data_IF_940788789483
#
_entry.id   IF_940788789483
#
_cell.length_a   1.000
_cell.length_b   1.000
_cell.length_c   1.000
_cell.angle_alpha   90.00
_cell.angle_beta   90.00
_cell.angle_gamma   90.00
#
_symmetry.space_group_name_H-M   'P 1'
#
loop_
_entity.id
_entity.type
_entity.pdbx_description
1 polymer ?
#
# COMPACT_ATOMS: atom_id res chain seq x y z
N UNK A 1 70.81 -12.65 44.40
CA UNK A 1 71.59 -12.64 45.47
C UNK A 1 70.31 -11.85 46.62
N UNK A 2 69.62 -12.61 47.23
CA UNK A 2 68.92 -12.01 48.37
C UNK A 2 69.36 -11.05 49.43
N UNK A 3 68.42 -10.37 49.83
CA UNK A 3 68.74 -9.82 51.27
C UNK A 3 67.61 -10.17 52.15
N UNK A 4 67.61 -10.14 52.87
CA UNK A 4 66.02 -10.83 53.93
C UNK A 4 65.91 -9.35 54.87
N UNK A 5 65.19 -8.78 54.89
CA UNK A 5 63.87 -8.11 56.71
C UNK A 5 62.58 -8.97 56.85
N UNK A 6 62.68 -9.40 58.02
CA UNK A 6 62.27 -9.53 59.43
C UNK A 6 61.39 -8.01 59.58
N UNK A 7 60.28 -8.17 60.76
CA UNK A 7 59.80 -9.16 61.40
C UNK A 7 58.56 -8.87 61.76
N UNK A 8 57.46 -9.63 62.24
CA UNK A 8 56.76 -9.19 63.75
C UNK A 8 55.26 -9.62 63.44
N UNK A 9 55.13 -10.71 63.99
CA UNK A 9 53.84 -11.69 64.04
C UNK A 9 53.21 -11.07 65.77
N UNK A 10 51.55 -10.39 65.51
CA UNK A 10 50.76 -10.37 66.76
C UNK A 10 49.71 -11.38 66.62
N UNK A 11 49.87 -12.42 67.50
CA UNK A 11 48.57 -12.97 67.26
C UNK A 11 47.71 -12.69 68.85
N UNK A 12 46.16 -12.35 68.42
CA UNK A 12 45.34 -12.17 68.81
C UNK A 12 44.31 -12.74 69.03
N UNK A 13 43.95 -13.42 69.77
CA UNK A 13 42.66 -14.52 69.59
C UNK A 13 40.96 -13.92 70.04
N UNK A 14 40.33 -13.93 69.06
CA UNK A 14 39.10 -13.47 68.99
C UNK A 14 37.88 -14.50 68.89
N UNK A 15 37.10 -14.75 69.99
CA UNK A 15 36.10 -15.72 70.26
C UNK A 15 35.21 -15.84 69.10
N UNK A 16 35.08 -17.11 68.11
CA UNK A 16 33.67 -17.17 67.16
C UNK A 16 32.28 -17.18 68.04
N UNK A 17 31.61 -15.81 67.86
CA UNK A 17 29.75 -16.36 67.99
C UNK A 17 29.37 -16.78 67.11
N UNK A 18 28.74 -17.97 66.74
CA UNK A 18 28.09 -18.55 66.31
C UNK A 18 26.86 -18.51 66.14
N UNK A 19 26.64 -16.69 64.92
CA UNK A 19 24.93 -16.52 65.12
C UNK A 19 24.11 -17.41 63.95
N UNK A 20 23.37 -18.13 64.29
CA UNK A 20 22.72 -19.19 63.32
C UNK A 20 21.77 -17.84 62.72
N UNK A 21 21.28 -18.13 61.20
CA UNK A 21 20.70 -17.55 60.63
C UNK A 21 19.33 -18.65 60.82
N UNK A 22 18.06 -17.54 60.86
CA UNK A 22 16.78 -17.90 60.61
C UNK A 22 16.39 -17.97 59.47
N UNK A 23 15.61 -19.00 58.49
CA UNK A 23 15.56 -19.10 57.34
C UNK A 23 14.41 -17.81 57.03
N UNK A 24 14.85 -17.49 55.54
CA UNK A 24 13.84 -16.78 55.15
C UNK A 24 12.01 -16.89 55.59
N UNK A 25 11.28 -16.15 56.06
CA UNK A 25 9.78 -15.91 55.55
C UNK A 25 9.13 -16.26 54.36
N UNK A 26 7.92 -17.49 53.90
CA UNK A 26 7.41 -17.07 52.64
C UNK A 26 6.76 -15.84 52.33
N UNK A 27 6.95 -15.27 51.47
CA UNK A 27 6.14 -14.04 51.04
C UNK A 27 4.60 -13.68 51.45
N UNK A 28 4.65 -13.03 51.92
CA UNK A 28 3.18 -12.29 52.14
C UNK A 28 2.61 -11.51 51.17
N UNK A 29 1.42 -12.10 50.75
CA UNK A 29 0.14 -11.63 50.30
C UNK A 29 0.09 -9.78 50.18
N UNK A 30 0.60 -9.17 49.33
CA UNK A 30 0.01 -7.69 49.58
C UNK A 30 -0.34 -8.02 48.34
N UNK A 31 -1.83 -8.15 48.02
CA UNK A 31 -2.88 -7.41 47.42
C UNK A 31 -2.21 -5.32 46.80
N UNK A 32 -1.72 -5.75 45.59
CA UNK A 32 -1.46 -4.64 44.67
C UNK A 32 -2.77 -4.11 44.37
N UNK A 33 -2.94 -3.39 44.23
CA UNK A 33 -4.08 -2.68 43.50
C UNK A 33 -3.85 -2.67 41.85
N UNK A 34 -5.21 -3.28 41.49
CA UNK A 34 -4.31 -2.81 39.56
C UNK A 34 -4.17 -1.68 38.77
N UNK A 35 -2.98 -2.19 38.32
CA UNK A 35 -2.51 -0.89 37.32
C UNK A 35 -4.27 -0.78 36.19
N UNK A 36 -4.41 0.76 35.82
CA UNK A 36 -5.07 0.98 35.53
C UNK A 36 -4.70 0.93 33.83
N UNK A 37 -5.21 -0.32 33.00
CA UNK A 37 -4.98 -0.79 32.16
C UNK A 37 -5.78 -0.02 30.97
N UNK A 38 -4.26 0.38 29.85
CA UNK A 38 -4.72 0.75 28.65
C UNK A 38 -4.45 -0.45 27.83
N UNK A 39 -5.92 -0.48 26.64
CA UNK A 39 -6.44 -1.53 25.73
C UNK A 39 -4.62 -1.71 24.74
N UNK A 40 -3.83 -2.82 24.93
CA UNK A 40 -3.06 -2.81 23.65
C UNK A 40 -2.28 -3.74 24.03
N UNK A 41 -1.55 -4.03 25.29
CA UNK A 41 -0.81 -5.03 25.32
C UNK A 41 -0.48 -5.71 25.93
N UNK A 42 -1.18 -6.73 25.38
CA UNK A 42 -1.05 -8.42 26.31
C UNK A 42 -0.85 -8.99 24.97
N UNK A 43 -0.44 -10.37 24.38
CA UNK A 43 -0.65 -11.26 23.23
C UNK A 43 -1.51 -12.04 24.05
N UNK A 44 -2.84 -11.65 23.48
CA UNK A 44 -4.13 -12.70 23.87
C UNK A 44 -4.17 -13.65 23.05
N UNK A 45 -4.13 -14.87 24.23
CA UNK A 45 -4.61 -16.04 24.02
C UNK A 45 -6.20 -15.90 23.34
N UNK A 46 -6.78 -17.19 22.40
CA UNK A 46 -7.73 -16.83 21.64
C UNK A 46 -9.19 -16.47 22.67
N UNK A 47 -9.52 -15.32 22.30
CA UNK A 47 -10.64 -14.96 23.20
C UNK A 47 -11.49 -15.28 22.58
N UNK A 48 -12.96 -16.27 23.43
CA UNK A 48 -13.76 -15.99 22.93
C UNK A 48 -14.66 -14.89 22.06
N UNK A 49 -15.20 -14.73 21.01
CA UNK A 49 -15.84 -13.95 20.50
C UNK A 49 -16.89 -13.56 20.96
N UNK A 50 -17.02 -11.77 21.56
CA UNK A 50 -18.45 -11.33 22.07
C UNK A 50 -19.60 -11.16 21.74
N UNK A 51 -20.30 -11.19 22.45
CA UNK A 51 -21.90 -10.62 21.36
C UNK A 51 -21.73 -9.24 20.60
N UNK A 52 -22.53 -9.40 19.12
CA UNK A 52 -21.86 -8.50 18.58
C UNK A 52 -22.09 -7.33 18.50
N UNK A 53 -23.54 -6.81 19.54
CA UNK A 53 -23.82 -5.45 19.97
C UNK A 53 -23.27 -4.96 20.68
N UNK A 54 -22.33 -5.87 21.52
CA UNK A 54 -21.37 -5.04 22.04
C UNK A 54 -19.79 -4.49 21.98
N UNK A 55 -19.42 -5.15 20.45
CA UNK A 55 -18.64 -5.03 20.06
C UNK A 55 -19.02 -3.62 18.89
N UNK A 56 -19.26 -3.80 18.16
CA UNK A 56 -20.46 -2.75 16.82
C UNK A 56 -21.77 -2.01 17.78
N UNK A 57 -21.63 -1.19 18.64
CA UNK A 57 -22.51 -0.50 19.48
C UNK A 57 -23.54 0.05 18.47
N UNK A 58 -24.25 1.03 19.02
CA UNK A 58 -25.64 1.86 17.79
C UNK A 58 -24.44 3.24 17.79
N UNK A 59 -23.15 3.53 18.27
CA UNK A 59 -22.52 4.49 18.17
C UNK A 59 -21.74 4.53 16.58
N UNK A 60 -21.98 3.06 16.11
CA UNK A 60 -20.47 2.57 14.74
C UNK A 60 -20.81 3.62 13.83
N UNK A 61 -20.24 4.01 13.37
CA UNK A 61 -20.36 4.79 11.82
C UNK A 61 -19.86 3.78 11.01
N UNK A 62 -20.93 3.28 10.27
CA UNK A 62 -20.28 2.12 9.39
C UNK A 62 -20.67 2.18 7.91
N UNK A 63 -19.57 2.04 7.10
CA UNK A 63 -18.92 1.82 5.70
C UNK A 63 -19.17 0.66 4.92
N UNK A 64 -20.50 0.48 3.90
CA UNK A 64 -20.10 -0.92 3.46
C UNK A 64 -19.46 -0.86 2.42
N UNK A 65 -18.88 -1.82 1.81
CA UNK A 65 -18.29 -2.19 0.57
C UNK A 65 -17.19 -3.66 0.28
N UNK A 66 -16.11 -3.80 0.32
CA UNK A 66 -15.40 -4.87 -0.16
C UNK A 66 -15.48 -5.70 1.46
N UNK A 67 -15.55 -4.77 1.99
CA UNK A 67 -15.53 -5.36 3.19
C UNK A 67 -16.19 -4.35 4.40
N UNK A 68 -17.12 -4.18 5.44
CA UNK A 68 -17.69 -3.41 6.10
C UNK A 68 -16.65 -3.40 7.15
N UNK A 69 -16.71 -1.63 7.11
CA UNK A 69 -15.76 -0.77 8.04
C UNK A 69 -16.66 -0.04 8.81
N UNK A 70 -16.23 -0.49 10.23
CA UNK A 70 -16.83 0.52 11.32
C UNK A 70 -16.14 1.33 11.87
N UNK A 71 -16.36 2.42 12.16
CA UNK A 71 -15.45 3.20 13.58
C UNK A 71 -16.55 3.57 14.47
N UNK A 72 -15.71 3.37 15.94
CA UNK A 72 -16.15 3.76 16.85
C UNK A 72 -14.70 4.57 17.22
N UNK A 73 -15.17 6.00 17.50
CA UNK A 73 -14.70 6.76 18.26
C UNK A 73 -13.24 6.55 17.42
N UNK A 74 -12.04 6.28 18.08
CA UNK A 74 -10.88 6.17 16.97
C UNK A 74 -10.70 4.68 17.10
N UNK A 75 -11.36 4.18 17.08
CA UNK A 75 -11.15 1.95 16.89
C UNK A 75 -12.01 1.93 15.68
N UNK A 76 -10.97 1.48 14.63
CA UNK A 76 -11.61 0.86 13.40
C UNK A 76 -11.88 -0.64 13.26
N UNK A 77 -12.59 -1.54 13.08
CA UNK A 77 -12.78 -2.65 13.09
C UNK A 77 -13.30 -2.95 11.54
N UNK A 78 -12.86 -3.98 11.10
CA UNK A 78 -12.98 -4.51 9.34
C UNK A 78 -14.10 -6.15 9.97
N UNK A 79 -15.40 -5.70 9.07
CA UNK A 79 -16.33 -6.87 8.92
C UNK A 79 -16.14 -7.77 7.93
N UNK A 80 -15.37 -8.46 7.50
CA UNK A 80 -15.08 -9.22 6.78
C UNK A 80 -15.49 -10.59 6.24
N UNK A 81 -16.70 -10.18 4.94
CA UNK A 81 -17.74 -11.06 4.11
C UNK A 81 -16.89 -13.12 3.91
N UNK A 82 -17.49 -14.15 4.30
CA UNK A 82 -16.76 -14.96 4.39
C UNK A 82 -16.03 -15.52 3.11
N UNK A 83 -16.68 -14.84 2.15
CA UNK A 83 -16.73 -14.90 0.52
C UNK A 83 -15.19 -14.44 0.51
N UNK A 84 -14.66 -13.20 1.00
CA UNK A 84 -13.58 -13.02 1.09
C UNK A 84 -12.58 -12.73 1.20
N UNK A 85 -12.66 -13.93 2.54
CA UNK A 85 -11.23 -14.59 3.23
C UNK A 85 -10.86 -15.60 2.23
N UNK A 86 -9.78 -15.67 2.41
CA UNK A 86 -8.71 -16.48 1.61
C UNK A 86 -8.52 -15.74 0.45
N UNK A 87 -9.23 -15.13 -0.19
CA UNK A 87 -8.48 -14.04 -1.51
C UNK A 87 -7.71 -13.31 -1.29
N UNK A 88 -7.07 -13.16 -2.32
CA UNK A 88 -5.67 -11.86 -2.57
C UNK A 88 -6.12 -10.52 -2.96
N UNK A 89 -5.70 -9.69 -2.09
CA UNK A 89 -5.43 -8.09 -2.14
C UNK A 89 -4.20 -7.61 -2.35
N UNK A 90 -4.09 -6.26 -3.69
CA UNK A 90 -2.95 -6.10 -3.32
C UNK A 90 -3.03 -5.15 -2.40
N UNK A 91 -1.75 -4.62 -1.74
CA UNK A 91 -1.67 -3.82 -1.01
C UNK A 91 -0.67 -3.07 -1.87
N UNK A 92 -1.08 -1.43 -1.22
CA UNK A 92 0.17 -0.70 -1.83
C UNK A 92 0.19 0.66 -0.90
N UNK A 93 1.39 0.60 -0.34
CA UNK A 93 1.77 1.91 0.48
C UNK A 93 2.46 2.96 -0.42
N UNK A 94 1.95 4.50 0.55
CA UNK A 94 2.32 5.39 -0.10
C UNK A 94 2.66 6.93 0.94
N UNK A 95 3.54 7.60 0.63
CA UNK A 95 3.33 8.98 1.63
C UNK A 95 2.93 9.76 0.79
N UNK A 96 1.42 9.63 1.50
CA UNK A 96 0.79 10.91 0.63
C UNK A 96 1.04 12.16 0.95
N UNK A 97 1.45 12.85 2.04
CA UNK A 97 2.37 14.43 2.61
C UNK A 97 3.17 14.14 3.42
N UNK A 98 4.59 14.59 3.14
CA UNK A 98 5.19 14.87 3.84
C UNK A 98 5.51 16.20 4.91
N UNK A 99 6.46 15.82 5.84
CA UNK A 99 7.21 17.42 5.99
C UNK A 99 8.49 17.59 4.90
N UNK A 100 8.48 19.04 5.18
CA UNK A 100 9.72 19.82 4.82
C UNK A 100 10.93 19.01 4.20
N UNK A 101 11.74 18.45 3.59
CA UNK A 101 12.91 18.39 3.85
C UNK A 101 13.40 16.79 3.87
N UNK A 102 11.97 15.79 4.07
CA UNK A 102 12.44 14.34 4.04
C UNK A 102 11.65 13.73 2.99
N UNK A 103 10.99 14.08 1.90
CA UNK A 103 10.56 14.13 0.83
C UNK A 103 9.43 14.45 0.29
N UNK A 104 8.53 13.64 -0.86
CA UNK A 104 7.69 14.80 -1.64
C UNK A 104 5.97 13.96 -1.68
N UNK A 105 5.28 14.44 -1.22
CA UNK A 105 3.99 13.74 -1.71
C UNK A 105 3.62 13.19 -2.77
N UNK A 106 2.75 11.74 -2.49
CA UNK A 106 2.56 10.75 -3.59
C UNK A 106 3.84 9.91 -3.53
N UNK A 107 4.88 9.23 -2.96
CA UNK A 107 5.83 8.71 -3.00
C UNK A 107 5.37 7.28 -2.60
N UNK A 108 5.78 6.26 -3.59
CA UNK A 108 5.38 5.55 -3.27
C UNK A 108 6.33 4.52 -2.19
N UNK A 109 6.27 3.97 -1.28
CA UNK A 109 6.88 2.88 -0.69
C UNK A 109 7.08 1.54 -0.57
N UNK A 110 6.29 0.59 -1.60
CA UNK A 110 5.79 -0.51 -1.90
C UNK A 110 4.85 -1.04 -2.23
N UNK A 111 4.56 -1.78 -2.76
CA UNK A 111 3.57 -3.14 -2.55
C UNK A 111 3.32 -4.64 -2.51
N UNK A 112 2.60 -4.75 -1.90
CA UNK A 112 3.16 -6.33 -1.96
C UNK A 112 1.44 -7.18 -2.37
N UNK A 113 1.00 -8.71 -2.06
CA UNK A 113 0.00 -9.36 -2.75
C UNK A 113 0.09 -10.43 -0.91
N UNK A 114 -1.49 -9.46 -0.37
CA UNK A 114 -1.68 -9.74 1.05
C UNK A 114 -3.03 -10.94 0.96
N UNK A 115 -3.70 -11.45 1.98
CA UNK A 115 -4.80 -12.55 2.05
C UNK A 115 -5.17 -12.46 3.64
N UNK A 116 -6.17 -12.27 3.45
CA UNK A 116 -6.54 -11.86 5.05
C UNK A 116 -7.46 -13.83 5.47
N UNK A 117 -6.77 -14.62 6.42
CA UNK A 117 -7.59 -15.76 6.85
C UNK A 117 -7.74 -16.10 7.90
N UNK A 118 -8.19 -16.93 8.14
CA UNK A 118 -9.42 -17.45 9.36
C UNK A 118 -8.80 -18.45 9.69
N UNK A 119 -8.55 -18.46 11.03
CA UNK A 119 -7.86 -19.38 11.74
C UNK A 119 -8.36 -19.27 12.99
N UNK A 120 -9.04 -20.55 13.24
CA UNK A 120 -9.89 -20.62 14.85
C UNK A 120 -10.44 -19.03 15.28
N UNK A 121 -9.94 -18.86 16.33
CA UNK A 121 -10.56 -16.90 17.22
C UNK A 121 -9.83 -16.37 16.42
N UNK A 122 -9.38 -16.51 15.24
CA UNK A 122 -8.12 -15.24 14.38
C UNK A 122 -8.14 -15.23 13.43
N UNK A 123 -8.18 -13.88 12.99
CA UNK A 123 -7.66 -13.78 11.54
C UNK A 123 -6.21 -12.91 11.19
N UNK A 124 -5.92 -13.73 10.09
CA UNK A 124 -4.47 -13.17 10.06
C UNK A 124 -4.39 -12.60 8.52
N UNK A 125 -3.57 -11.67 8.77
CA UNK A 125 -3.37 -11.17 7.71
C UNK A 125 -1.69 -11.58 6.94
N UNK A 126 -1.92 -12.28 5.60
CA UNK A 126 -0.36 -13.15 5.78
C UNK A 126 -0.07 -12.16 4.28
N UNK A 127 1.30 -12.24 3.94
CA UNK A 127 2.05 -12.01 2.45
C UNK A 127 2.31 -13.18 1.54
N UNK A 128 1.56 -12.98 0.78
CA UNK A 128 1.79 -13.51 -0.77
C UNK A 128 3.12 -13.33 -0.92
N UNK A 129 3.98 -14.28 -1.55
CA UNK A 129 4.95 -13.99 -2.25
C UNK A 129 4.88 -15.22 -3.53
N UNK A 130 5.17 -14.71 -4.99
CA UNK A 130 5.11 -15.32 -6.08
C UNK A 130 6.54 -15.62 -6.57
N UNK A 131 7.66 -15.38 -5.52
CA UNK A 131 9.15 -15.14 -6.13
C UNK A 131 9.39 -16.64 -6.75
N UNK A 132 8.87 -17.99 -6.08
CA UNK A 132 9.16 -18.92 -6.32
C UNK A 132 7.84 -19.43 -6.69
N UNK A 133 7.96 -20.20 -7.84
CA UNK A 133 6.06 -20.74 -8.46
C UNK A 133 7.19 -22.90 -9.29
N UNK A 134 5.98 -23.22 -9.07
CA UNK A 134 5.78 -24.89 -9.72
C UNK A 134 4.29 -24.80 -10.12
N UNK A 135 4.33 -25.27 -11.83
CA UNK A 135 3.27 -25.84 -12.07
C UNK A 135 2.34 -26.79 -10.75
N UNK A 136 1.02 -26.04 -10.51
CA UNK A 136 0.44 -27.29 -9.55
C UNK A 136 0.16 -28.49 -9.92
N UNK A 137 0.28 -28.94 -11.50
CA UNK A 137 -0.26 -30.24 -12.00
C UNK A 137 1.03 -31.01 -11.99
N UNK A 138 2.42 -30.35 -11.46
CA UNK A 138 3.54 -31.04 -11.04
C UNK A 138 3.23 -31.66 -9.80
N UNK A 139 4.09 -32.98 -9.25
CA UNK A 139 5.10 -32.95 -7.88
C UNK A 139 5.84 -32.24 -6.95
N UNK A 140 6.35 -31.97 -8.14
CA UNK A 140 7.47 -30.91 -7.67
C UNK A 140 6.58 -29.42 -6.89
N UNK A 141 5.38 -29.37 -7.01
CA UNK A 141 4.91 -28.41 -6.54
C UNK A 141 4.14 -28.22 -4.94
N UNK A 142 4.03 -29.69 -5.04
CA UNK A 142 4.37 -30.06 -3.42
C UNK A 142 5.29 -29.20 -2.47
N UNK A 143 6.47 -29.60 -2.82
CA UNK A 143 8.18 -29.23 -2.46
C UNK A 143 7.81 -27.57 -2.41
N UNK A 144 7.44 -26.97 -3.29
CA UNK A 144 7.59 -25.65 -3.41
C UNK A 144 6.62 -25.28 -2.22
N UNK A 145 5.30 -25.93 -2.45
CA UNK A 145 3.89 -25.35 -1.01
C UNK A 145 4.98 -25.51 0.51
N UNK A 146 5.51 -26.27 0.63
CA UNK A 146 6.26 -27.01 1.42
C UNK A 146 7.42 -26.08 2.21
N UNK A 147 7.68 -25.74 1.05
CA UNK A 147 9.58 -24.81 1.32
C UNK A 147 8.70 -23.08 1.05
N UNK A 148 7.59 -22.63 0.64
CA UNK A 148 7.05 -21.61 0.74
C UNK A 148 5.81 -21.27 2.03
N UNK A 149 5.96 -21.31 2.84
CA UNK A 149 4.47 -20.65 3.74
C UNK A 149 4.45 -19.45 3.87
N UNK A 150 3.33 -18.64 3.37
CA UNK A 150 2.98 -17.41 3.53
C UNK A 150 3.16 -16.26 4.89
N UNK A 151 4.21 -15.57 5.06
CA UNK A 151 4.25 -14.76 6.14
C UNK A 151 3.62 -14.02 6.84
N UNK A 152 3.01 -14.05 8.43
CA UNK A 152 1.82 -13.76 8.64
C UNK A 152 2.40 -12.28 9.44
N UNK A 153 1.81 -11.29 8.70
CA UNK A 153 2.32 -9.99 8.91
C UNK A 153 1.66 -9.42 10.42
N UNK A 154 0.36 -9.99 10.76
CA UNK A 154 -0.45 -9.27 11.78
C UNK A 154 -1.19 -10.64 11.92
N UNK A 155 -2.11 -11.13 13.44
CA UNK A 155 -2.67 -11.58 13.68
C UNK A 155 -3.92 -10.63 14.59
N UNK A 156 -4.95 -10.95 14.51
CA UNK A 156 -6.24 -10.65 15.12
C UNK A 156 -7.27 -11.19 15.96
N UNK A 157 -7.48 -10.98 16.93
CA UNK A 157 -8.48 -11.29 17.73
C UNK A 157 -10.36 -11.48 16.56
N UNK A 158 -10.60 -12.66 16.66
CA UNK A 158 -12.48 -12.12 16.33
C UNK A 158 -12.62 -11.58 17.43
N UNK A 159 -13.15 -10.07 17.57
CA UNK A 159 -13.77 -9.30 18.75
C UNK A 159 -15.32 -9.97 18.74
N UNK A 160 -15.74 -10.62 17.20
CA UNK A 160 -17.54 -10.22 17.46
C UNK A 160 -17.74 -10.98 15.74
N UNK A 161 -18.88 -11.74 15.89
CA UNK A 161 -19.27 -12.32 14.40
C UNK A 161 -20.48 -12.07 14.09
N UNK A 162 -20.22 -11.22 13.11
CA UNK A 162 -21.47 -10.60 11.98
C UNK A 162 -22.19 -11.49 11.37
N UNK A 163 -23.16 -10.95 10.51
CA UNK A 163 -24.23 -11.49 9.52
C UNK A 163 -22.93 -13.12 8.40
N UNK A 164 -23.41 -13.86 8.43
CA UNK A 164 -23.40 -15.32 7.33
C UNK A 164 -21.60 -15.51 7.95
N UNK A 165 -21.64 -15.37 8.95
CA UNK A 165 -20.30 -15.97 10.07
C UNK A 165 -18.94 -14.99 9.53
N UNK A 166 -19.32 -13.81 9.53
CA UNK A 166 -18.30 -12.63 9.18
C UNK A 166 -17.52 -12.40 10.11
N UNK A 167 -16.03 -12.60 10.77
CA UNK A 167 -15.61 -12.13 11.79
C UNK A 167 -15.34 -10.65 11.67
N UNK A 168 -15.30 -10.13 13.09
CA UNK A 168 -14.94 -8.59 13.36
C UNK A 168 -13.96 -8.56 13.89
N UNK A 169 -12.96 -7.77 13.17
CA UNK A 169 -11.41 -7.45 13.94
C UNK A 169 -11.56 -6.31 14.37
N UNK A 170 -10.54 -5.58 15.11
CA UNK A 170 -10.01 -4.51 15.45
C UNK A 170 -8.70 -4.23 15.08
N UNK A 171 -8.77 -3.62 13.88
CA UNK A 171 -7.44 -3.18 12.98
C UNK A 171 -6.80 -2.16 13.02
N UNK A 172 -6.68 -0.87 14.40
CA UNK A 172 -6.15 0.10 14.84
C UNK A 172 -5.26 0.01 14.54
N UNK A 173 -4.76 -0.84 15.07
CA UNK A 173 -3.59 -1.04 15.54
C UNK A 173 -2.60 -1.47 14.49
N UNK A 174 -2.77 -2.12 13.16
CA UNK A 174 -1.84 -2.04 11.93
C UNK A 174 -1.78 -0.92 11.36
N UNK A 175 -2.65 0.88 11.44
CA UNK A 175 -2.01 1.67 10.60
C UNK A 175 -1.88 2.46 11.84
N UNK A 176 -1.77 2.40 13.09
CA UNK A 176 -0.87 2.89 14.45
C UNK A 176 0.05 2.46 14.97
N UNK A 177 0.40 1.52 14.79
CA UNK A 177 1.95 0.87 15.70
C UNK A 177 3.11 0.54 13.81
N UNK A 178 4.60 0.63 14.52
CA UNK A 178 5.25 0.25 13.40
C UNK A 178 5.48 -1.24 13.05
N UNK A 179 4.70 -1.49 11.86
CA UNK A 179 4.28 -2.31 10.91
C UNK A 179 5.54 -2.83 9.96
N UNK A 180 6.72 -3.46 10.13
CA UNK A 180 7.75 -3.23 9.46
C UNK A 180 7.30 -2.98 7.66
N UNK A 181 6.30 -4.25 7.51
CA UNK A 181 6.10 -4.50 6.17
C UNK A 181 5.88 -2.79 5.33
N UNK A 182 4.85 -2.46 6.48
CA UNK A 182 4.08 -0.99 5.47
C UNK A 182 4.89 0.44 6.12
N UNK A 183 5.53 -0.13 6.55
CA UNK A 183 6.75 1.16 7.38
C UNK A 183 7.52 2.60 6.50
N UNK A 184 6.86 3.75 6.74
CA UNK A 184 7.58 4.22 6.16
C UNK A 184 9.29 4.55 7.14
N UNK A 185 9.31 3.98 7.96
CA UNK A 185 10.65 4.03 8.69
C UNK A 185 12.42 3.87 8.18
N UNK A 186 12.19 3.16 7.55
CA UNK A 186 13.90 2.52 6.81
C UNK A 186 13.54 3.74 5.92
N UNK A 187 12.77 4.41 5.21
CA UNK A 187 12.62 5.12 3.68
C UNK A 187 12.97 6.72 4.53
N UNK A 188 12.47 6.73 5.31
CA UNK A 188 12.22 8.15 6.30
C UNK A 188 13.76 8.00 7.32
N UNK A 189 14.78 7.05 7.03
CA UNK A 189 15.75 7.02 7.80
C UNK A 189 15.88 7.33 9.30
N UNK A 190 14.68 7.03 10.25
CA UNK A 190 14.08 7.02 11.21
C UNK A 190 14.64 5.93 12.29
N UNK A 191 14.84 6.03 13.46
CA UNK A 191 15.17 5.03 14.66
C UNK A 191 13.85 4.40 14.71
N UNK A 192 12.85 4.76 15.20
CA UNK A 192 11.59 4.53 15.50
C UNK A 192 10.03 4.96 15.16
N UNK A 193 9.12 4.87 15.46
CA UNK A 193 7.82 5.31 15.36
C UNK A 193 7.60 5.82 16.65
N UNK A 194 6.89 6.95 16.41
CA UNK A 194 6.30 7.41 17.81
C UNK A 194 4.47 6.89 17.69
N UNK A 195 4.44 5.95 18.45
CA UNK A 195 2.80 5.35 18.50
C UNK A 195 1.73 6.65 19.07
N UNK A 196 2.64 7.21 20.31
CA UNK A 196 1.69 8.17 20.87
C UNK A 196 1.00 9.46 20.06
N UNK A 197 2.21 9.84 19.12
CA UNK A 197 1.80 10.98 18.16
C UNK A 197 1.33 10.43 16.16
N UNK A 198 0.98 8.95 16.18
CA UNK A 198 0.37 8.79 15.32
C UNK A 198 -1.05 8.01 15.52
N UNK A 199 -2.05 8.19 14.26
CA UNK A 199 -3.26 8.33 14.55
C UNK A 199 -3.74 7.84 13.66
N UNK A 200 -4.90 7.02 12.69
CA UNK A 200 -5.81 6.48 12.19
C UNK A 200 -6.38 7.98 11.62
N UNK A 201 -6.55 8.46 10.36
CA UNK A 201 -7.47 9.83 10.28
C UNK A 201 -8.60 9.13 9.50
N UNK A 202 -8.54 8.26 8.36
CA UNK A 202 -9.65 7.91 8.15
C UNK A 202 -9.52 6.45 7.44
N UNK A 203 -10.69 5.95 7.33
CA UNK A 203 -10.63 3.98 7.04
C UNK A 203 -11.91 4.43 5.59
N UNK A 204 -11.56 4.13 4.39
CA UNK A 204 -13.35 4.23 3.54
C UNK A 204 -13.03 2.98 2.70
N UNK A 205 -14.50 2.46 2.79
CA UNK A 205 -14.75 1.29 2.20
C UNK A 205 -15.44 1.42 0.90
N UNK A 206 -14.91 0.92 -0.24
CA UNK A 206 -15.37 0.99 -1.43
C UNK A 206 -15.91 -0.47 -1.72
N UNK A 207 -16.37 -1.00 -3.43
CA UNK A 207 -16.76 -2.02 -3.83
C UNK A 207 -15.55 -3.10 -3.98
N UNK A 208 -14.80 -2.65 -4.61
CA UNK A 208 -13.27 -3.51 -5.03
C UNK A 208 -12.06 -3.10 -4.07
N UNK A 209 -12.46 -2.26 -3.13
CA UNK A 209 -10.77 -1.59 -1.96
C UNK A 209 -11.30 -1.03 -1.18
N UNK A 210 -10.19 -0.81 -0.19
CA UNK A 210 -10.38 -0.16 0.85
C UNK A 210 -8.81 1.32 1.00
N UNK A 211 -9.59 2.02 1.31
CA UNK A 211 -8.58 3.38 1.38
C UNK A 211 -8.05 3.65 2.75
N UNK A 212 -7.03 3.56 3.80
CA UNK A 212 -6.90 4.06 4.74
C UNK A 212 -6.00 5.29 4.97
N UNK A 213 -6.30 6.36 5.60
CA UNK A 213 -5.30 7.60 5.71
C UNK A 213 -4.54 7.03 7.12
N UNK A 214 -3.51 7.35 7.68
CA UNK A 214 -3.35 7.56 8.95
C UNK A 214 -1.62 8.58 9.28
N UNK A 215 -2.00 9.42 9.97
CA UNK A 215 -0.78 10.17 10.38
C UNK A 215 0.20 9.07 11.25
N UNK A 216 1.68 9.37 11.01
CA UNK A 216 2.99 8.64 11.66
C UNK A 216 3.53 9.80 11.73
N UNK A 217 4.20 9.51 12.80
CA UNK A 217 5.44 10.52 13.14
C UNK A 217 6.28 9.54 13.31
N UNK A 218 7.66 9.49 12.81
CA UNK A 218 8.70 8.99 13.53
C UNK A 218 10.05 9.74 13.89
N UNK A 219 10.77 9.19 14.74
CA UNK A 219 11.96 9.87 15.03
C UNK A 219 12.97 9.12 14.73
N UNK A 220 14.20 10.16 15.53
CA UNK A 220 15.67 9.56 14.97
C UNK A 220 16.60 10.61 15.64
N UNK A 221 18.00 10.45 16.31
CA UNK A 221 18.57 10.84 17.12
C UNK A 221 19.04 11.93 16.72
N UNK A 222 19.31 13.26 17.38
CA UNK A 222 19.61 14.35 17.03
C UNK A 222 21.31 14.47 16.07
N UNK A 223 22.42 13.48 17.07
CA UNK A 223 23.34 13.37 16.65
C UNK A 223 23.56 13.18 14.94
N UNK A 224 24.59 13.50 14.38
CA UNK A 224 25.01 13.31 13.39
C UNK A 224 25.42 11.75 12.59
N UNK A 225 24.87 11.19 11.94
CA UNK A 225 24.84 9.78 11.96
C UNK A 225 26.38 9.74 11.63
N UNK A 226 27.12 8.82 12.53
CA UNK A 226 28.29 8.30 11.71
C UNK A 226 28.05 7.45 10.88
N UNK A 227 28.98 8.14 9.88
CA UNK A 227 29.85 7.29 8.90
C UNK A 227 29.22 8.42 7.59
N UNK A 228 29.34 8.00 6.63
CA UNK A 228 29.53 8.80 5.30
C UNK A 228 27.99 8.72 4.65
N UNK A 229 27.45 10.19 4.70
CA UNK A 229 26.18 10.27 4.25
C UNK A 229 26.71 9.97 2.53
N UNK A 230 25.83 9.12 2.45
CA UNK A 230 25.64 8.88 0.67
C UNK A 230 24.53 10.10 0.05
N UNK A 231 25.19 11.10 -1.07
CA UNK A 231 24.19 11.66 -1.37
C UNK A 231 23.15 11.20 -2.29
N UNK A 232 23.33 10.41 -2.60
CA UNK A 232 22.28 9.69 -4.07
C UNK A 232 20.95 9.68 -3.29
N UNK A 233 21.41 9.32 -1.77
CA UNK A 233 20.40 8.64 -0.71
C UNK A 233 19.78 9.80 -0.34
N UNK A 234 19.51 11.65 -0.50
CA UNK A 234 20.05 12.70 0.21
C UNK A 234 18.56 13.24 0.60
N UNK A 235 17.01 11.62 0.73
CA UNK A 235 15.85 12.17 1.51
C UNK A 235 15.90 11.12 2.19
N UNK A 236 15.64 11.65 3.66
CA UNK A 236 15.57 11.25 4.91
C UNK A 236 15.63 12.31 5.82
N UNK A 237 15.00 12.06 7.17
CA UNK A 237 14.39 12.79 8.52
C UNK A 237 15.93 13.47 8.49
N UNK A 238 16.33 14.27 9.44
CA UNK A 238 17.12 14.88 10.44
C UNK A 238 17.09 14.49 11.32
N UNK A 239 17.87 14.55 12.50
CA UNK A 239 17.74 14.12 13.81
C UNK A 239 16.71 15.16 14.41
N UNK A 240 15.74 14.51 15.57
CA UNK A 240 14.43 14.79 15.50
C UNK A 240 13.06 14.16 15.59
N UNK A 241 12.00 14.60 15.20
CA UNK A 241 10.64 14.37 14.34
C UNK A 241 10.39 14.69 13.18
N UNK A 242 10.06 13.91 12.11
CA UNK A 242 9.01 14.53 11.52
C UNK A 242 7.36 13.27 11.44
N UNK A 243 6.87 14.08 10.73
CA UNK A 243 5.16 13.69 10.50
C UNK A 243 4.77 13.02 9.25
N UNK A 244 4.33 12.33 8.84
CA UNK A 244 3.96 12.04 7.33
C UNK A 244 2.73 11.69 7.36
N UNK A 245 1.60 11.89 6.30
CA UNK A 245 0.58 11.32 6.15
C UNK A 245 0.40 9.91 4.97
N UNK A 246 0.16 8.86 5.99
CA UNK A 246 0.28 7.42 5.08
C UNK A 246 -0.66 7.44 4.40
N UNK A 247 -0.73 6.68 3.27
CA UNK A 247 -2.23 6.33 2.34
C UNK A 247 -1.96 4.82 2.18
N UNK A 248 -2.85 3.97 2.65
CA UNK A 248 -2.86 2.29 2.45
C UNK A 248 -3.82 2.51 1.07
N UNK A 249 -3.61 1.27 0.56
CA UNK A 249 -4.91 1.05 -0.89
C UNK A 249 -4.82 -0.54 -0.59
N UNK A 250 -5.48 -1.11 -0.47
CA UNK A 250 -6.21 -2.64 -0.23
C UNK A 250 -6.79 -2.90 -1.24
N UNK A 251 -6.67 -3.28 -2.57
CA UNK A 251 -7.51 -3.58 -3.86
C UNK A 251 -7.80 -5.28 -4.19
N UNK A 252 -8.80 -5.53 -4.39
CA UNK A 252 -9.17 -6.60 -4.63
C UNK A 252 -8.55 -7.20 -6.02
N UNK A 253 -7.35 -8.44 -5.85
CA UNK A 253 -7.04 -9.12 -7.08
C UNK A 253 -8.16 -9.62 -8.08
N UNK A 254 -7.96 -9.55 -9.22
CA UNK A 254 -8.91 -10.67 -10.20
C UNK A 254 -9.07 -12.18 -9.84
N UNK A 255 -9.97 -12.92 -9.87
CA UNK A 255 -10.21 -14.45 -9.71
C UNK A 255 -9.16 -14.57 -10.58
N UNK A 256 -9.33 -14.50 -12.25
CA UNK A 256 -8.73 -14.77 -13.24
C UNK A 256 -7.40 -14.46 -13.63
N UNK A 257 -6.32 -14.71 -13.55
CA UNK A 257 -5.38 -14.12 -13.78
C UNK A 257 -5.24 -13.68 -15.23
N UNK A 258 -4.53 -12.69 -15.64
CA UNK A 258 -4.44 -12.31 -16.92
C UNK A 258 -3.11 -13.47 -17.43
N UNK A 259 -3.09 -13.53 -18.63
CA UNK A 259 -2.19 -14.33 -19.50
C UNK A 259 -0.38 -13.70 -18.70
N UNK A 260 0.30 -14.25 -18.57
CA UNK A 260 1.92 -13.52 -18.96
C UNK A 260 2.14 -13.39 -19.93
N UNK A 261 3.72 -12.52 -19.94
CA UNK A 261 4.16 -12.02 -21.43
C UNK A 261 5.56 -12.70 -20.75
N UNK A 262 6.54 -13.06 -21.73
CA UNK A 262 8.16 -13.06 -21.63
C UNK A 262 8.62 -11.49 -21.91
N UNK A 263 9.43 -11.24 -20.66
CA UNK A 263 9.98 -10.43 -21.40
C UNK A 263 11.27 -10.40 -22.27
N UNK A 264 11.53 -9.54 -23.26
CA UNK A 264 11.69 -9.34 -24.13
C UNK A 264 12.97 -8.40 -23.83
N UNK A 265 14.57 -8.18 -24.12
CA UNK A 265 15.30 -7.21 -23.97
C UNK A 265 15.74 -6.40 -24.76
N UNK A 266 14.60 -6.52 -26.16
CA UNK A 266 15.04 -5.38 -26.90
C UNK A 266 13.73 -4.00 -27.03
N UNK A 267 13.17 -4.70 -26.09
CA UNK A 267 11.56 -3.89 -25.57
C UNK A 267 11.92 -3.25 -24.24
N UNK A 268 11.73 -1.73 -23.91
CA UNK A 268 11.85 -1.39 -22.66
C UNK A 268 10.52 -1.75 -21.77
N UNK A 269 10.32 -2.65 -21.44
CA UNK A 269 9.11 -2.62 -20.09
C UNK A 269 9.78 -3.20 -19.17
N UNK A 270 9.09 -2.53 -18.25
CA UNK A 270 9.39 -3.02 -16.62
C UNK A 270 8.79 -4.48 -16.29
N UNK A 271 9.32 -5.18 -15.89
CA UNK A 271 9.31 -6.64 -15.27
C UNK A 271 9.26 -6.99 -13.84
N UNK A 272 8.96 -8.44 -13.90
CA UNK A 272 9.06 -9.18 -12.71
C UNK A 272 10.06 -10.35 -12.94
N UNK A 273 10.55 -10.92 -11.74
CA UNK A 273 10.91 -12.13 -11.93
C UNK A 273 10.56 -13.34 -10.99
N UNK A 274 11.06 -14.40 -11.54
CA UNK A 274 10.31 -15.67 -10.80
C UNK A 274 11.37 -16.80 -10.62
N UNK A 275 11.21 -17.33 -9.51
CA UNK A 275 11.77 -18.77 -9.93
C UNK A 275 11.25 -19.90 -10.59
N UNK A 276 11.24 -20.93 -11.57
CA UNK A 276 10.47 -21.66 -11.90
C UNK A 276 10.56 -23.16 -11.37
N UNK A 277 10.44 -23.66 -10.79
CA UNK A 277 10.84 -25.30 -10.84
C UNK A 277 10.32 -26.39 -11.20
N UNK A 278 9.15 -26.02 -11.93
CA UNK A 278 8.04 -26.41 -12.70
C UNK A 278 8.91 -27.17 -14.29
N UNK A 279 10.12 -26.97 -14.78
CA UNK A 279 10.88 -27.03 -15.61
C UNK A 279 11.62 -28.53 -15.09
N UNK A 280 11.74 -29.16 -16.53
CA UNK A 280 12.92 -29.84 -16.65
C UNK A 280 14.32 -29.47 -17.32
N UNK A 281 14.73 -28.29 -16.25
CA UNK A 281 15.84 -28.18 -16.49
C UNK A 281 16.92 -28.26 -15.19
N UNK A 282 18.29 -28.61 -15.72
CA UNK A 282 19.45 -28.57 -14.83
C UNK A 282 19.82 -27.79 -13.50
N UNK A 283 18.98 -26.46 -13.85
CA UNK A 283 18.82 -25.46 -12.77
C UNK A 283 17.37 -24.76 -12.29
N UNK A 284 17.19 -24.22 -11.77
CA UNK A 284 15.78 -23.67 -11.35
C UNK A 284 15.68 -22.13 -12.33
N UNK A 285 15.10 -22.25 -13.48
CA UNK A 285 15.08 -21.22 -14.64
C UNK A 285 14.79 -19.63 -13.86
N UNK A 286 15.27 -18.57 -13.85
CA UNK A 286 14.30 -17.50 -13.54
C UNK A 286 13.75 -16.76 -14.79
N UNK A 287 12.75 -16.76 -14.81
CA UNK A 287 11.84 -16.63 -15.45
C UNK A 287 11.64 -14.80 -15.80
N UNK A 288 11.77 -14.71 -16.36
CA UNK A 288 11.09 -12.93 -16.50
C UNK A 288 10.22 -12.45 -17.46
N UNK A 289 8.91 -11.72 -16.61
CA UNK A 289 7.48 -11.70 -17.04
C UNK A 289 7.52 -10.12 -17.38
N UNK A 290 7.08 -9.38 -18.11
CA UNK A 290 6.06 -7.65 -18.26
C UNK A 290 5.31 -7.61 -17.87
N UNK A 291 5.48 -6.26 -16.91
CA UNK A 291 4.43 -5.88 -16.09
C UNK A 291 3.31 -4.51 -17.33
N UNK A 292 2.46 -4.97 -17.24
CA UNK A 292 1.27 -4.47 -18.45
C UNK A 292 0.35 -4.14 -18.21
N UNK A 293 -0.47 -3.35 -18.75
CA UNK A 293 -2.16 -3.17 -18.94
C UNK A 293 -2.88 -4.52 -19.35
N UNK A 294 -3.64 -4.96 -18.67
CA UNK A 294 -4.85 -6.19 -19.34
C UNK A 294 -5.36 -5.27 -20.58
N UNK A 295 -5.10 -5.56 -21.42
CA UNK A 295 -6.03 -5.19 -22.24
C UNK A 295 -6.23 -6.70 -23.48
N UNK A 296 -7.91 -6.43 -23.71
CA UNK A 296 -8.61 -7.29 -24.00
C UNK A 296 -9.06 -6.77 -25.59
N UNK A 297 -8.91 -7.15 -26.97
CA UNK A 297 -9.31 -7.02 -27.91
C UNK A 297 -10.82 -7.24 -27.79
N UNK A 298 -11.77 -5.98 -27.80
CA UNK A 298 -13.56 -6.79 -28.32
C UNK A 298 -13.43 -6.97 -29.40
N UNK A 299 -12.63 -7.28 -30.33
CA UNK A 299 -12.94 -8.34 -31.74
C UNK A 299 -11.35 -9.23 -31.84
N UNK A 300 -11.42 -10.63 -31.28
CA UNK A 300 -10.60 -11.29 -31.47
C UNK A 300 -9.55 -11.33 -32.62
N UNK A 301 -10.87 -11.45 -33.44
CA UNK A 301 -10.06 -11.70 -35.14
C UNK A 301 -9.78 -10.30 -35.76
N UNK A 302 -9.99 -8.84 -35.14
CA UNK A 302 -9.86 -7.89 -35.93
C UNK A 302 -8.25 -8.14 -35.53
N UNK A 303 -7.23 -7.09 -36.48
CA UNK A 303 -5.70 -6.57 -36.76
C UNK A 303 -5.60 -5.78 -35.50
N UNK A 304 -6.65 -4.93 -35.56
CA UNK A 304 -6.91 -3.39 -34.34
C UNK A 304 -8.35 -3.56 -33.96
N UNK A 305 -8.47 -3.24 -32.54
CA UNK A 305 -9.42 -3.18 -32.28
C UNK A 305 -9.45 -2.57 -30.61
N UNK A 306 -10.82 -1.58 -30.54
CA UNK A 306 -11.04 -1.15 -29.28
C UNK A 306 -10.42 -2.04 -28.10
N UNK A 307 -10.01 -1.85 -26.76
CA UNK A 307 -10.19 -2.83 -25.97
C UNK A 307 -11.74 -2.97 -25.36
N UNK A 308 -12.02 -4.22 -24.65
CA UNK A 308 -12.79 -4.26 -23.13
C UNK A 308 -12.98 -3.59 -22.55
N UNK A 309 -12.06 -2.96 -22.02
CA UNK A 309 -11.39 -1.94 -21.01
C UNK A 309 -10.71 -1.07 -20.98
N UNK A 310 -10.94 0.31 -21.45
CA UNK A 310 -10.23 1.16 -21.50
C UNK A 310 -9.21 1.77 -20.65
N UNK A 311 -8.15 2.25 -20.68
CA UNK A 311 -7.62 2.46 -19.66
C UNK A 311 -7.37 4.22 -19.75
N UNK A 312 -8.00 4.59 -18.28
CA UNK A 312 -8.71 6.23 -18.15
C UNK A 312 -7.47 6.44 -17.41
N UNK A 313 -6.68 7.70 -17.90
CA UNK A 313 -5.93 8.50 -16.93
C UNK A 313 -6.51 9.94 -16.16
N UNK A 314 -6.52 9.85 -14.86
CA UNK A 314 -6.73 10.60 -14.41
C UNK A 314 -5.40 11.78 -14.07
N UNK A 315 -5.50 12.82 -14.73
CA UNK A 315 -4.46 13.67 -14.02
C UNK A 315 -5.06 14.54 -12.53
N UNK A 316 -3.73 14.70 -12.15
CA UNK A 316 -4.16 15.34 -10.90
C UNK A 316 -4.44 16.84 -10.79
N UNK A 317 -5.20 17.23 -10.04
CA UNK A 317 -5.69 18.70 -10.47
C UNK A 317 -4.71 19.38 -9.94
N UNK A 318 -3.71 19.19 -9.38
CA UNK A 318 -2.01 20.29 -8.61
C UNK A 318 -1.80 20.58 -10.10
N UNK A 319 -1.84 19.77 -11.19
CA UNK A 319 -1.11 19.56 -12.30
C UNK A 319 -1.22 21.10 -13.00
N UNK A 320 -0.18 21.69 -13.31
CA UNK A 320 -0.75 23.11 -13.59
C UNK A 320 -1.27 22.86 -15.26
N UNK A 321 -2.03 24.02 -15.93
CA UNK A 321 -2.52 24.26 -17.01
C UNK A 321 -1.61 24.02 -18.21
N UNK A 322 -0.32 24.95 -18.19
CA UNK A 322 0.82 24.82 -19.04
C UNK A 322 1.29 23.71 -19.33
N UNK A 323 1.21 22.77 -18.63
CA UNK A 323 1.86 21.26 -18.96
C UNK A 323 0.90 20.51 -19.68
N UNK A 324 -0.23 20.67 -18.90
CA UNK A 324 -1.48 19.58 -19.77
C UNK A 324 -1.72 19.32 -20.89
N UNK A 325 -1.42 20.32 -22.27
CA UNK A 325 -1.51 20.11 -23.39
C UNK A 325 -0.22 19.21 -23.95
N UNK A 326 0.99 19.23 -23.22
CA UNK A 326 2.00 18.60 -23.06
C UNK A 326 1.86 17.13 -22.90
N UNK A 327 1.05 17.09 -21.74
CA UNK A 327 1.07 15.66 -21.00
C UNK A 327 -0.35 14.59 -21.59
N UNK A 328 -1.00 15.91 -22.40
CA UNK A 328 -2.37 14.75 -23.14
C UNK A 328 -1.77 14.33 -24.82
N UNK A 329 -0.73 15.07 -25.24
CA UNK A 329 -0.11 15.10 -26.34
C UNK A 329 0.71 13.85 -26.13
N UNK A 330 1.62 13.58 -24.99
CA UNK A 330 2.66 12.53 -24.53
C UNK A 330 1.85 11.50 -24.64
N UNK A 331 0.81 11.65 -23.77
CA UNK A 331 0.29 10.38 -23.63
C UNK A 331 -0.14 9.74 -24.69
N UNK A 332 -0.67 10.61 -25.65
CA UNK A 332 -1.49 10.06 -26.97
C UNK A 332 -0.34 9.45 -28.21
N UNK A 333 0.79 10.19 -27.69
CA UNK A 333 1.70 9.71 -28.68
C UNK A 333 2.41 8.80 -28.30
N UNK A 334 2.79 8.65 -27.01
CA UNK A 334 3.06 6.58 -26.44
C UNK A 334 2.07 5.91 -26.87
N UNK A 335 1.09 6.15 -27.03
CA UNK A 335 0.10 4.97 -27.60
C UNK A 335 0.76 4.97 -28.94
N UNK A 336 0.70 5.86 -29.83
CA UNK A 336 0.93 5.64 -31.21
C UNK A 336 2.29 4.98 -30.97
N UNK A 337 3.00 5.10 -30.72
CA UNK A 337 3.98 4.20 -30.85
C UNK A 337 4.46 2.82 -30.19
N UNK A 338 3.30 3.13 -29.33
CA UNK A 338 3.16 1.34 -28.86
C UNK A 338 2.70 0.48 -29.90
N UNK A 339 1.90 1.14 -30.73
CA UNK A 339 1.34 0.67 -31.48
C UNK A 339 2.32 0.63 -32.79
N UNK A 340 2.62 1.24 -33.34
CA UNK A 340 3.89 1.37 -34.27
C UNK A 340 4.61 0.20 -34.72
N UNK A 341 5.25 -0.04 -33.28
CA UNK A 341 6.48 -0.71 -33.21
C UNK A 341 6.02 -2.39 -33.61
N UNK A 342 4.31 -2.63 -33.93
CA UNK A 342 4.05 -3.69 -34.31
C UNK A 342 3.80 -3.63 -36.13
N UNK A 343 3.99 -2.48 -36.57
CA UNK A 343 3.81 -2.35 -38.41
C UNK A 343 4.16 -1.29 -38.43
N UNK A 344 5.37 -1.96 -39.92
CA UNK A 344 5.81 -0.74 -40.32
C UNK A 344 5.59 0.06 -41.15
N UNK A 345 4.73 0.58 -41.06
CA UNK A 345 4.20 1.43 -42.41
C UNK A 345 3.71 2.77 -41.49
N UNK A 346 4.30 3.49 -42.53
CA UNK A 346 4.02 5.32 -42.09
C UNK A 346 2.91 5.24 -42.98
N UNK A 347 1.93 6.18 -42.15
CA UNK A 347 1.06 7.45 -42.53
C UNK A 347 1.09 8.72 -42.58
N UNK A 348 0.32 9.63 -43.47
CA UNK A 348 1.27 10.89 -43.72
C UNK A 348 0.35 11.63 -42.90
N UNK A 349 0.76 13.09 -42.47
CA UNK A 349 0.27 13.55 -41.52
C UNK A 349 -0.61 14.65 -42.40
N UNK A 350 -1.84 14.55 -41.78
CA UNK A 350 -2.75 15.75 -42.00
C UNK A 350 -2.96 16.46 -41.10
N UNK A 351 -2.18 17.93 -41.58
CA UNK A 351 -2.50 19.27 -41.06
C UNK A 351 -2.87 19.15 -39.67
N UNK A 352 -1.83 19.72 -38.85
CA UNK A 352 -2.12 20.84 -38.24
C UNK A 352 -0.25 21.76 -37.90
N UNK A 353 -0.03 23.16 -38.50
CA UNK A 353 0.84 23.36 -38.52
C UNK A 353 2.02 23.78 -37.13
N UNK A 354 3.02 23.34 -37.00
CA UNK A 354 4.04 23.57 -36.59
C UNK A 354 5.22 23.37 -37.02
N UNK A 355 6.31 24.24 -37.97
CA UNK A 355 7.53 24.17 -37.85
C UNK A 355 8.31 23.17 -37.42
N UNK A 356 9.65 22.68 -38.24
CA UNK A 356 10.57 21.69 -37.51
C UNK A 356 11.52 22.54 -36.97
N UNK A 357 11.77 22.19 -35.99
CA UNK A 357 13.31 22.90 -34.74
C UNK A 357 13.10 22.48 -34.21
N UNK A 358 14.32 21.54 -33.27
CA UNK A 358 14.64 21.05 -32.01
C UNK A 358 13.86 19.90 -31.67
N UNK A 359 14.81 18.81 -31.38
CA UNK A 359 14.53 17.33 -30.74
C UNK A 359 14.72 17.99 -28.99
N UNK A 360 13.62 17.51 -27.90
CA UNK A 360 14.26 16.96 -26.53
C UNK A 360 13.96 15.64 -26.46
N UNK A 361 15.27 15.28 -26.11
CA UNK A 361 15.72 13.90 -26.08
C UNK A 361 15.01 14.29 -24.24
N UNK A 362 13.80 13.25 -23.82
CA UNK A 362 13.54 12.97 -22.84
C UNK A 362 13.00 11.19 -23.14
N UNK A 363 13.84 10.80 -21.91
CA UNK A 363 13.72 9.17 -21.73
C UNK A 363 13.27 8.75 -20.11
N UNK A 364 12.09 8.88 -20.14
CA UNK A 364 11.84 8.75 -18.87
C UNK A 364 10.20 8.21 -18.87
N UNK A 365 9.72 6.85 -18.78
CA UNK A 365 8.33 6.25 -18.50
C UNK A 365 7.60 7.15 -17.02
N UNK A 366 6.78 7.42 -17.33
CA UNK A 366 5.51 7.72 -16.62
C UNK A 366 4.70 7.04 -15.82
N UNK A 367 5.21 7.11 -14.45
CA UNK A 367 3.84 6.33 -13.45
C UNK A 367 2.83 7.02 -13.57
N UNK A 368 1.52 5.77 -13.25
CA UNK A 368 0.25 6.41 -13.45
C UNK A 368 -0.21 5.55 -12.75
N UNK A 369 -0.66 6.28 -11.04
CA UNK A 369 -1.58 5.99 -9.95
C UNK A 369 -2.47 7.32 -9.82
N UNK A 370 -3.84 7.60 -9.31
CA UNK A 370 -4.19 7.30 -8.59
C UNK A 370 -5.78 7.61 -8.88
N UNK A 371 -7.08 6.90 -8.54
CA UNK A 371 -8.51 6.59 -8.20
C UNK A 371 -8.99 7.12 -7.31
N UNK A 372 -9.59 8.57 -7.45
CA UNK A 372 -10.28 9.23 -6.74
C UNK A 372 -11.58 9.83 -7.21
N UNK A 373 -12.57 8.91 -6.99
CA UNK A 373 -13.89 9.23 -7.39
C UNK A 373 -14.79 10.08 -6.35
N UNK A 374 -14.86 10.94 -5.98
CA UNK A 374 -15.95 11.79 -5.10
C UNK A 374 -17.17 11.85 -5.75
N UNK A 375 -18.48 11.03 -5.18
CA UNK A 375 -19.69 11.55 -5.43
C UNK A 375 -19.92 12.33 -4.33
N UNK A 376 -20.61 13.67 -4.47
CA UNK A 376 -20.91 14.32 -3.05
C UNK A 376 -22.60 13.72 -2.96
N UNK A 377 -22.65 14.22 -1.58
CA UNK A 377 -24.27 13.87 -1.04
C UNK A 377 -25.33 15.56 -1.10
N UNK A 378 -25.69 14.94 -1.96
CA UNK A 378 -27.06 16.13 -1.94
C UNK A 378 -27.81 16.36 -0.71
N UNK A 379 -27.30 17.50 0.24
CA UNK A 379 -28.27 17.93 1.27
C UNK A 379 -29.28 19.02 0.64
N UNK A 380 -30.65 19.33 1.27
CA UNK A 380 -31.53 20.22 1.21
C UNK A 380 -31.10 21.40 1.23
N UNK A 381 -31.38 22.71 0.30
CA UNK A 381 -31.23 24.12 0.43
C UNK A 381 -32.31 24.22 2.31
N UNK A 382 -31.73 25.16 3.07
CA UNK A 382 -32.79 26.20 4.02
C UNK A 382 -32.21 27.45 4.00
N UNK A 383 -33.18 28.12 2.91
CA UNK A 383 -33.35 29.90 3.18
C UNK A 383 -33.17 30.44 4.41
N UNK A 384 -32.04 31.10 4.26
CA UNK A 384 -32.61 32.33 5.23
C UNK A 384 -31.38 33.88 4.60
N UNK A 385 -31.99 34.79 4.60
CA UNK A 385 -31.19 35.92 4.20
C UNK A 385 -31.32 36.50 5.99
N UNK A 386 -30.19 37.21 5.69
CA UNK A 386 -29.54 38.70 6.26
C UNK A 386 -28.11 38.74 6.05
N UNK A 387 -28.25 40.44 5.85
CA UNK A 387 -26.76 40.88 5.32
C UNK A 387 -26.07 41.61 6.75
N UNK A 388 -24.89 41.23 6.79
CA UNK A 388 -23.92 42.81 6.90
C UNK A 388 -22.19 42.32 6.43
N UNK A 389 -21.82 43.67 5.48
CA UNK A 389 -20.69 44.02 5.00
C UNK A 389 -19.61 44.06 6.42
N UNK A 390 -18.37 43.24 5.80
CA UNK A 390 -17.33 43.78 6.26
C UNK A 390 -16.22 42.89 5.12
N UNK A 391 -15.32 43.82 4.26
CA UNK A 391 -14.54 43.46 3.43
C UNK A 391 -12.77 43.09 4.10
N UNK A 392 -12.89 41.85 3.72
CA UNK A 392 -11.28 41.39 3.76
C UNK A 392 -11.11 40.27 2.85
N UNK A 393 -10.51 40.65 1.37
CA UNK A 393 -10.06 39.38 0.23
C UNK A 393 -9.36 38.40 0.47
N UNK A 394 -10.53 37.23 0.90
CA UNK A 394 -9.68 36.10 0.48
C UNK A 394 -10.50 35.31 -0.21
N UNK A 395 -8.78 35.04 -0.98
CA UNK A 395 -9.21 34.30 -2.53
C UNK A 395 -9.82 33.05 -2.33
N UNK A 396 -10.93 33.10 -2.38
CA UNK A 396 -11.73 31.75 -2.22
C UNK A 396 -11.60 30.85 -3.42
N UNK A 397 -10.00 29.94 -3.53
CA UNK A 397 -9.88 28.72 -4.24
C UNK A 397 -11.54 27.88 -4.80
N UNK A 398 -12.12 28.32 -5.37
CA UNK A 398 -13.15 27.85 -5.97
C UNK A 398 -12.70 26.10 -6.73
N UNK A 399 -13.43 25.04 -5.82
CA UNK A 399 -13.28 23.68 -5.76
C UNK A 399 -13.26 23.32 -7.56
N UNK A 400 -12.80 23.80 -8.39
CA UNK A 400 -12.96 22.93 -9.79
C UNK A 400 -12.89 21.48 -10.31
N UNK A 401 -13.91 20.47 -10.90
CA UNK A 401 -13.66 19.42 -11.18
C UNK A 401 -12.81 18.82 -11.80
N UNK A 402 -12.05 17.54 -11.24
CA UNK A 402 -10.54 17.46 -12.39
C UNK A 402 -11.32 16.92 -13.40
N UNK A 403 -10.21 16.76 -14.94
CA UNK A 403 -10.74 17.01 -16.36
C UNK A 403 -10.14 15.08 -16.31
N UNK A 404 -11.10 14.43 -16.59
CA UNK A 404 -11.48 13.22 -17.59
C UNK A 404 -10.85 12.73 -18.86
N UNK A 405 -9.50 12.21 -18.91
CA UNK A 405 -9.03 11.68 -20.38
C UNK A 405 -9.94 10.24 -20.65
N UNK A 406 -10.85 9.95 -21.52
CA UNK A 406 -11.00 8.60 -21.95
C UNK A 406 -10.51 8.82 -23.47
N UNK A 407 -10.09 7.37 -24.05
CA UNK A 407 -9.62 7.76 -25.14
C UNK A 407 -10.51 6.54 -26.13
N UNK A 408 -11.21 6.38 -27.06
CA UNK A 408 -11.56 5.46 -27.96
C UNK A 408 -10.99 5.55 -29.04
N UNK A 409 -11.06 4.47 -29.62
CA UNK A 409 -10.53 4.50 -31.45
C UNK A 409 -10.85 4.27 -32.24
N UNK A 410 -10.77 5.73 -33.50
CA UNK A 410 -11.72 5.88 -34.10
C UNK A 410 -12.78 4.96 -34.73
N UNK A 411 -14.22 5.09 -35.43
CA UNK A 411 -14.65 3.92 -36.05
C UNK A 411 -14.19 4.23 -37.57
N UNK A 412 -14.06 2.49 -38.35
CA UNK A 412 -13.64 2.51 -39.58
C UNK A 412 -15.06 3.44 -40.41
N UNK A 413 -14.63 4.08 -41.27
CA UNK A 413 -15.68 4.32 -42.54
C UNK A 413 -16.20 3.36 -43.28
N UNK A 414 -17.39 2.79 -43.66
CA UNK A 414 -17.34 1.80 -44.73
C UNK A 414 -17.30 2.36 -46.14
N UNK A 415 -16.31 1.26 -46.78
CA UNK A 415 -16.47 1.48 -47.75
C UNK A 415 -18.25 1.73 -48.67
N UNK A 416 -18.46 2.69 -49.71
CA UNK A 416 -19.09 3.04 -50.31
C UNK A 416 -18.20 2.74 -51.82
N UNK A 417 -18.83 1.85 -52.67
CA UNK A 417 -18.59 1.77 -54.15
C UNK A 417 -19.55 2.57 -54.73
N UNK A 418 -19.53 3.85 -55.64
CA UNK A 418 -20.90 3.43 -56.24
C UNK A 418 -19.95 2.77 -57.61
N UNK A 419 -21.67 2.30 -58.39
CA UNK A 419 -22.11 1.41 -59.29
C UNK A 419 -21.77 2.92 -60.52
N UNK A 420 -21.31 2.28 -61.81
CA UNK A 420 -21.22 2.37 -62.83
C UNK A 420 -22.78 2.93 -63.48
N UNK A 421 -23.16 4.20 -64.05
CA UNK A 421 -24.46 4.13 -65.47
C UNK A 421 -23.73 4.38 -66.68
N UNK A 422 -24.13 3.51 -67.44
CA UNK A 422 -23.90 3.30 -68.81
C UNK A 422 -24.52 4.48 -69.50
N UNK A 423 -24.12 5.43 -70.34
CA UNK A 423 -24.63 5.91 -71.72
C UNK A 423 -23.39 6.28 -72.57
N UNK A 424 -23.72 5.46 -73.49
CA UNK A 424 -22.61 5.96 -74.92
C UNK A 424 -22.62 4.28 -75.36
#
# INVERSE_FOLDING_TARGET
MKPFAVAVLVLAMTAATSFAQEPPAPPQDNAQAPPAGGPGARGAQPQEPRPYHQVITKEAKSDPGIFTVHRIRERVYYEIPRSELGKEFLWVSQIARTTLGVGWGGQALGNRVVKWERVNNRVLLKNVTYDVVADKSQPISKAVEAANNDTIIMSFNVEAVGKDDAPVIEVTRLFTSDVPEFSARVRLRARAMDNTRSYLDRAISFPQNIEVEATHTYTAPTDPPAGPVNPLLAGGMRGGSATVLMHYSMVKLPEKPMTPRFFDERVGYFSIRQYDYGQDEHRSPQRRYITRYRLEKKDPAAALSEPVKPIVYWVVPATTTKWMPYLKSRIRGSWIQECHHREGSAWSEGRSGLEPGRRPLFRHPLVAFNDRERLRPQYPRSANRRNSRSRHSALSQRDEPGSRLVFRSGRSAGSSRPEASASG
#
